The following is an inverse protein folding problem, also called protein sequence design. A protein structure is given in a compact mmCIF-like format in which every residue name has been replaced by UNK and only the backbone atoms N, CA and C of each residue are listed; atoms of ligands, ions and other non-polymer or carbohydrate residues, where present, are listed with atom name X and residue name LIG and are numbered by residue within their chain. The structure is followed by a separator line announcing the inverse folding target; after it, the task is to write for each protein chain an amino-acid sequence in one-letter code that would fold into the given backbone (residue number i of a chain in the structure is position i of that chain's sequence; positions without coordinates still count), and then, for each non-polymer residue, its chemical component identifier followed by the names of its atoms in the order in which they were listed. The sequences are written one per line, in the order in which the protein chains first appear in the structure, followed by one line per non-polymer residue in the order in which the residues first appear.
data_IF_143782243254
#
_entry.id   IF_143782243254
#
_cell.length_a   1.000
_cell.length_b   1.000
_cell.length_c   1.000
_cell.angle_alpha   90.00
_cell.angle_beta   90.00
_cell.angle_gamma   90.00
#
_symmetry.space_group_name_H-M   'P 1'
#
loop_
_entity.id
_entity.type
_entity.pdbx_description
1 polymer ?
#
# COMPACT_ATOMS: atom_id res chain seq x y z
N UNK A 1 -21.71 18.02 -1.84
CA UNK A 1 -23.11 17.34 -2.00
C UNK A 1 -23.02 16.12 -1.20
N UNK A 2 -23.56 15.88 -0.27
CA UNK A 2 -23.42 14.54 0.34
C UNK A 2 -24.06 13.28 -0.47
N UNK A 3 -23.62 12.30 -0.49
CA UNK A 3 -23.93 11.45 -1.08
C UNK A 3 -25.07 10.39 -0.23
N UNK A 4 -26.32 10.61 -0.82
CA UNK A 4 -27.47 9.85 0.22
C UNK A 4 -27.35 8.22 0.50
N UNK A 5 -27.16 8.27 1.83
CA UNK A 5 -27.33 6.82 2.93
C UNK A 5 -28.12 5.69 2.07
N UNK A 6 -29.41 6.15 1.42
CA UNK A 6 -30.37 5.14 0.73
C UNK A 6 -29.72 5.41 -0.40
N UNK A 7 -29.83 3.63 -1.55
CA UNK A 7 -29.36 3.03 -3.01
C UNK A 7 -30.73 4.26 -3.05
N UNK A 8 -30.51 4.50 -4.70
CA UNK A 8 -30.95 5.16 -5.82
C UNK A 8 -32.08 3.81 -6.35
N UNK A 9 -33.65 4.14 -6.81
CA UNK A 9 -34.40 3.31 -7.09
C UNK A 9 -33.74 2.25 -8.17
N UNK A 10 -32.96 3.22 -9.10
CA UNK A 10 -32.35 2.17 -10.01
C UNK A 10 -31.33 1.37 -9.75
N UNK A 11 -30.17 1.43 -8.63
CA UNK A 11 -29.23 0.43 -8.09
C UNK A 11 -30.30 -0.57 -7.47
N UNK A 12 -31.04 -0.28 -6.84
CA UNK A 12 -31.90 -1.80 -6.25
C UNK A 12 -32.19 -2.09 -7.16
N UNK A 13 -32.75 -1.23 -8.12
CA UNK A 13 -33.29 -3.04 -9.84
C UNK A 13 -32.04 -3.43 -9.95
N UNK A 14 -31.43 -2.98 -10.51
CA UNK A 14 -29.80 -3.45 -11.06
C UNK A 14 -29.60 -4.64 -9.80
N UNK A 15 -29.24 -4.28 -8.49
CA UNK A 15 -29.31 -5.39 -7.55
C UNK A 15 -29.88 -6.50 -7.74
N UNK A 16 -31.74 -6.89 -7.55
CA UNK A 16 -32.21 -7.30 -7.78
C UNK A 16 -32.70 -8.18 -9.06
N UNK A 17 -31.69 -7.18 -10.44
CA UNK A 17 -31.52 -8.23 -11.17
C UNK A 17 -30.26 -8.90 -11.53
N UNK A 18 -29.13 -8.48 -10.92
CA UNK A 18 -28.03 -9.51 -10.17
C UNK A 18 -28.20 -10.34 -9.46
N UNK A 19 -29.42 -10.52 -8.60
CA UNK A 19 -29.63 -11.33 -7.67
C UNK A 19 -30.38 -12.85 -8.15
N UNK A 20 -31.56 -11.92 -9.55
CA UNK A 20 -32.28 -13.35 -10.60
C UNK A 20 -30.98 -13.81 -11.39
N UNK A 21 -30.14 -13.07 -11.35
CA UNK A 21 -29.15 -13.44 -12.75
C UNK A 21 -28.04 -14.61 -11.89
N UNK A 22 -28.09 -15.00 -10.72
CA UNK A 22 -27.05 -15.62 -9.24
C UNK A 22 -27.64 -16.74 -9.17
N UNK A 23 -29.37 -16.73 -9.32
CA UNK A 23 -29.99 -17.89 -9.20
C UNK A 23 -30.11 -18.51 -10.34
N UNK A 24 -30.56 -17.89 -11.72
CA UNK A 24 -30.52 -18.42 -12.71
C UNK A 24 -28.94 -19.06 -13.18
N UNK A 25 -27.85 -19.02 -12.67
CA UNK A 25 -26.47 -19.10 -12.85
C UNK A 25 -25.87 -18.49 -13.93
N UNK A 26 -26.54 -17.35 -14.41
CA UNK A 26 -25.69 -16.60 -15.58
C UNK A 26 -25.06 -15.54 -14.80
N UNK A 27 -23.33 -16.51 -14.53
CA UNK A 27 -22.58 -15.51 -13.69
C UNK A 27 -22.02 -14.12 -14.66
N UNK A 28 -21.94 -14.26 -16.16
CA UNK A 28 -21.31 -13.10 -17.30
C UNK A 28 -22.24 -11.74 -16.94
N UNK A 29 -23.57 -12.38 -16.55
CA UNK A 29 -25.07 -11.01 -16.57
C UNK A 29 -24.35 -10.71 -15.19
N UNK A 30 -24.10 -11.61 -14.11
CA UNK A 30 -24.21 -11.65 -12.49
C UNK A 30 -23.05 -10.11 -12.27
N UNK A 31 -21.98 -10.50 -13.14
CA UNK A 31 -20.59 -9.83 -12.82
C UNK A 31 -20.70 -8.24 -13.97
N UNK A 32 -21.50 -8.52 -14.93
CA UNK A 32 -21.78 -6.95 -16.21
C UNK A 32 -22.39 -6.22 -14.73
N UNK A 33 -23.54 -7.33 -14.24
CA UNK A 33 -24.39 -5.81 -13.26
C UNK A 33 -23.91 -5.37 -12.14
N UNK A 34 -23.01 -6.07 -11.53
CA UNK A 34 -22.24 -6.01 -10.75
C UNK A 34 -21.27 -4.68 -10.76
N UNK A 35 -20.60 -4.53 -11.55
CA UNK A 35 -19.49 -3.46 -12.13
C UNK A 35 -20.85 -2.44 -12.77
N UNK A 36 -21.75 -2.20 -13.10
CA UNK A 36 -23.00 -1.27 -13.41
C UNK A 36 -22.97 -0.52 -11.94
N UNK A 37 -23.72 -1.26 -11.00
CA UNK A 37 -23.67 -0.91 -9.53
C UNK A 37 -22.34 0.07 -9.16
N UNK A 38 -21.23 -0.78 -8.79
CA UNK A 38 -19.88 -0.02 -8.78
C UNK A 38 -19.58 0.78 -9.46
N UNK A 39 -20.05 0.95 -10.73
CA UNK A 39 -19.67 2.02 -11.78
C UNK A 39 -20.43 3.32 -11.13
N UNK A 40 -21.78 2.96 -10.89
CA UNK A 40 -22.51 3.93 -10.32
C UNK A 40 -22.40 4.48 -8.58
N UNK A 41 -21.10 3.83 -8.14
CA UNK A 41 -20.74 3.84 -6.98
C UNK A 41 -21.58 3.25 -5.49
N UNK A 42 -22.37 1.96 -5.55
CA UNK A 42 -23.05 1.43 -4.59
C UNK A 42 -21.82 0.01 -4.85
N UNK A 43 -22.20 -0.82 -3.50
CA UNK A 43 -21.40 -2.11 -3.37
C UNK A 43 -22.39 -3.05 -2.96
N UNK A 44 -22.57 -4.25 -3.77
CA UNK A 44 -23.36 -5.22 -3.20
C UNK A 44 -22.67 -6.19 -2.03
N UNK A 45 -23.18 -6.58 -1.05
CA UNK A 45 -22.22 -7.05 -0.03
C UNK A 45 -23.63 -8.30 0.24
N UNK A 46 -22.92 -9.53 -0.12
CA UNK A 46 -23.83 -11.07 -0.46
C UNK A 46 -23.86 -11.84 0.64
N UNK A 47 -24.88 -12.37 1.60
CA UNK A 47 -24.91 -13.04 2.75
C UNK A 47 -25.71 -13.79 1.98
N UNK A 48 -25.34 -14.67 1.63
CA UNK A 48 -26.11 -16.57 1.72
C UNK A 48 -26.94 -15.97 0.12
N UNK A 49 -28.19 -15.84 0.54
CA UNK A 49 -29.17 -15.81 -0.87
C UNK A 49 -29.70 -14.18 -0.86
N UNK A 50 -29.32 -13.45 0.56
CA UNK A 50 -29.78 -12.12 0.48
C UNK A 50 -28.18 -11.37 -0.03
N UNK A 51 -28.71 -10.17 -0.10
CA UNK A 51 -27.59 -9.03 -0.22
C UNK A 51 -28.08 -7.99 0.78
N UNK A 52 -26.88 -6.80 0.67
CA UNK A 52 -27.02 -5.66 0.87
C UNK A 52 -26.44 -4.47 0.04
N UNK A 53 -26.89 -3.36 0.08
CA UNK A 53 -26.64 -2.27 -0.92
C UNK A 53 -25.82 -1.42 0.20
N UNK A 54 -24.19 -1.25 -0.01
CA UNK A 54 -23.59 -0.08 0.77
C UNK A 54 -22.91 0.73 -0.25
N UNK A 55 -22.35 2.09 0.33
CA UNK A 55 -21.91 3.28 -0.73
C UNK A 55 -20.85 2.47 -0.70
N UNK A 56 -20.22 2.18 -2.41
CA UNK A 56 -18.56 1.71 -2.49
C UNK A 56 -17.66 2.38 -1.93
N UNK A 57 -17.78 3.78 -1.51
CA UNK A 57 -16.72 4.58 -0.96
C UNK A 57 -17.62 5.74 -0.04
N UNK A 58 -17.12 5.59 1.41
CA UNK A 58 -17.52 6.76 2.15
C UNK A 58 -17.58 8.12 0.83
N UNK A 59 -18.24 8.98 1.69
CA UNK A 59 -18.13 10.44 0.99
C UNK A 59 -17.27 10.96 1.10
N UNK A 60 -17.02 11.90 0.43
CA UNK A 60 -15.52 12.65 0.74
C UNK A 60 -16.08 14.14 1.48
N UNK A 61 -15.71 14.34 2.36
CA UNK A 61 -16.58 15.57 3.69
C UNK A 61 -15.32 16.75 3.96
N UNK A 62 -15.92 17.86 3.42
CA UNK A 62 -15.01 19.19 4.05
C UNK A 62 -15.97 20.13 5.43
N UNK A 63 -14.45 19.62 6.18
CA UNK A 63 -14.99 20.48 7.60
C UNK A 63 -13.89 21.60 7.73
N UNK A 64 -14.42 22.62 7.72
CA UNK A 64 -13.50 23.95 7.56
C UNK A 64 -12.35 24.20 6.58
N UNK A 65 -11.03 23.95 6.68
CA UNK A 65 -10.08 23.85 5.76
C UNK A 65 -9.52 22.49 5.38
N UNK A 66 -10.08 21.31 6.34
CA UNK A 66 -9.88 20.10 6.27
C UNK A 66 -10.95 19.45 5.13
N UNK A 67 -10.46 18.73 4.30
CA UNK A 67 -10.74 17.69 3.30
C UNK A 67 -10.75 16.47 4.09
N UNK A 68 -11.68 15.51 3.91
CA UNK A 68 -11.92 14.47 4.61
C UNK A 68 -11.91 12.74 3.22
N UNK A 69 -11.00 12.23 2.53
CA UNK A 69 -11.77 11.93 1.47
C UNK A 69 -12.02 10.44 1.81
N UNK A 70 -12.78 9.96 0.87
CA UNK A 70 -13.69 8.63 1.01
C UNK A 70 -13.08 7.75 0.66
N UNK A 71 -12.37 7.79 -0.37
CA UNK A 71 -11.54 6.73 -1.33
C UNK A 71 -9.84 7.03 -1.69
N UNK A 72 -9.20 6.63 -2.22
CA UNK A 72 -7.64 6.93 -2.41
C UNK A 72 -8.26 7.80 -4.06
N UNK A 73 -8.91 7.18 -4.85
CA UNK A 73 -9.35 7.74 -5.97
C UNK A 73 -9.82 9.24 -6.15
N UNK A 74 -10.47 9.86 -4.86
CA UNK A 74 -11.11 10.91 -4.28
C UNK A 74 -9.56 11.89 -4.21
N UNK A 75 -8.44 11.39 -3.83
CA UNK A 75 -7.47 12.27 -3.42
C UNK A 75 -7.07 12.77 -4.72
N UNK A 76 -6.47 14.36 -5.54
CA UNK A 76 -5.41 14.48 -5.81
C UNK A 76 -4.34 14.41 -6.20
N UNK A 77 -4.59 13.84 -7.46
CA UNK A 77 -3.03 13.25 -7.63
C UNK A 77 -1.93 14.21 -8.23
N UNK A 78 -0.75 13.66 -7.66
CA UNK A 78 0.63 14.48 -8.45
C UNK A 78 1.19 13.56 -8.90
N UNK A 79 1.10 12.67 -9.01
CA UNK A 79 1.96 11.20 -9.87
C UNK A 79 2.03 11.70 -11.54
N UNK A 80 1.31 12.42 -12.27
CA UNK A 80 1.09 12.96 -14.01
C UNK A 80 2.40 14.05 -13.69
N UNK A 81 2.86 14.91 -12.45
CA UNK A 81 4.00 15.67 -12.46
C UNK A 81 5.08 15.35 -12.52
N UNK A 82 6.37 15.84 -13.10
CA UNK A 82 7.74 15.25 -12.63
C UNK A 82 8.09 15.69 -11.00
N UNK A 83 8.98 14.38 -10.75
CA UNK A 83 8.91 14.63 -8.98
C UNK A 83 9.67 15.98 -8.74
N UNK A 84 9.45 16.40 -7.67
CA UNK A 84 9.85 17.81 -7.18
C UNK A 84 10.70 17.71 -5.47
N UNK A 85 10.86 16.47 -5.19
CA UNK A 85 11.52 16.10 -4.06
C UNK A 85 12.56 14.70 -4.43
N UNK A 86 13.35 14.41 -3.56
CA UNK A 86 14.10 13.35 -3.64
C UNK A 86 13.50 12.16 -3.14
N UNK A 87 12.92 12.14 -1.60
CA UNK A 87 12.06 10.86 -1.26
C UNK A 87 10.83 11.71 -0.66
N UNK A 88 10.33 10.59 -1.05
CA UNK A 88 8.77 10.56 -0.44
C UNK A 88 8.85 9.51 0.49
N UNK A 89 8.27 10.09 2.16
CA UNK A 89 8.01 8.77 3.13
C UNK A 89 6.59 9.25 3.05
N UNK A 90 5.89 8.08 3.26
CA UNK A 90 5.17 7.63 3.63
C UNK A 90 4.35 7.01 4.28
N UNK A 91 3.67 7.28 5.50
CA UNK A 91 3.22 6.71 6.73
C UNK A 91 1.85 6.58 6.81
N UNK A 92 1.38 5.51 7.32
CA UNK A 92 -0.71 5.37 7.53
C UNK A 92 -0.52 5.87 9.17
N UNK A 93 -1.07 6.70 9.72
CA UNK A 93 -1.53 7.09 10.84
C UNK A 93 -2.83 6.70 11.63
N UNK A 94 -3.18 5.12 11.80
CA UNK A 94 -4.33 4.79 12.21
C UNK A 94 -4.48 5.67 13.88
N UNK A 95 -3.39 5.30 14.87
CA UNK A 95 -3.55 5.26 15.90
C UNK A 95 -2.23 5.51 16.60
N UNK A 96 -2.11 5.50 18.17
CA UNK A 96 -0.43 5.51 18.34
C UNK A 96 0.75 6.31 18.22
N UNK A 97 -0.58 7.55 18.72
CA UNK A 97 0.60 9.05 18.27
C UNK A 97 1.82 9.36 19.13
N UNK A 98 2.05 8.52 20.16
CA UNK A 98 3.84 8.36 20.38
C UNK A 98 4.42 7.74 19.52
N UNK A 99 4.38 6.77 18.77
CA UNK A 99 4.97 6.04 17.46
C UNK A 99 5.14 6.92 16.49
N UNK A 100 4.06 7.32 16.16
CA UNK A 100 4.28 8.14 15.09
C UNK A 100 4.95 9.75 15.47
N UNK A 101 5.17 10.10 16.32
CA UNK A 101 5.84 11.53 16.99
C UNK A 101 7.38 10.70 16.82
N UNK A 102 7.90 9.80 17.28
CA UNK A 102 8.92 9.39 17.83
C UNK A 102 9.79 8.73 16.10
N UNK A 103 8.81 8.51 15.22
CA UNK A 103 9.27 8.26 13.66
C UNK A 103 9.89 9.54 13.16
N UNK A 104 8.50 10.58 13.19
CA UNK A 104 8.72 12.02 12.97
C UNK A 104 10.07 12.78 13.40
N UNK A 105 10.43 12.51 15.25
CA UNK A 105 11.47 13.39 15.51
C UNK A 105 12.85 12.28 14.95
N UNK A 106 12.87 11.04 14.64
CA UNK A 106 13.89 10.61 13.99
C UNK A 106 14.03 11.01 12.39
N UNK A 107 13.21 11.44 11.49
CA UNK A 107 13.35 11.72 10.68
C UNK A 107 13.79 13.42 10.18
N UNK A 108 13.14 14.59 11.55
CA UNK A 108 13.56 15.40 11.63
C UNK A 108 15.12 15.80 11.91
N UNK A 109 15.81 14.98 13.00
CA UNK A 109 16.66 14.16 13.12
C UNK A 109 17.80 14.17 11.87
N UNK A 110 17.62 13.29 11.03
CA UNK A 110 18.34 12.55 10.22
C UNK A 110 17.91 12.24 8.60
N UNK A 111 16.73 12.93 8.07
CA UNK A 111 16.37 12.93 6.68
C UNK A 111 17.16 14.31 5.75
N UNK A 112 17.86 13.30 4.71
CA UNK A 112 18.31 14.47 3.91
C UNK A 112 17.30 15.13 3.58
N UNK A 113 17.98 16.44 3.08
CA UNK A 113 17.31 17.80 2.17
C UNK A 113 16.83 17.54 1.07
N UNK A 114 15.61 17.64 0.59
CA UNK A 114 14.59 16.85 -0.51
C UNK A 114 13.49 15.88 -0.04
N UNK A 115 13.41 15.74 1.22
CA UNK A 115 12.62 14.53 1.46
C UNK A 115 11.02 15.64 2.01
N UNK A 116 9.95 14.80 1.28
CA UNK A 116 8.50 15.14 1.91
C UNK A 116 8.12 13.33 2.53
N UNK A 117 7.70 14.30 3.25
CA UNK A 117 6.70 13.48 4.57
C UNK A 117 5.13 13.70 4.28
N UNK A 118 4.53 12.28 3.65
CA UNK A 118 3.14 12.36 3.68
C UNK A 118 2.62 11.28 5.11
N UNK A 119 1.60 11.87 6.00
CA UNK A 119 1.32 11.46 7.02
C UNK A 119 -0.62 10.94 6.08
N UNK A 120 -0.64 9.99 5.79
CA UNK A 120 -2.39 9.35 5.58
C UNK A 120 -3.26 8.91 7.44
N UNK A 121 -4.09 10.26 7.39
CA UNK A 121 -4.87 10.19 8.90
C UNK A 121 -6.20 9.33 8.61
N UNK A 122 -5.75 7.93 8.55
CA UNK A 122 -6.89 6.98 7.80
C UNK A 122 -7.54 6.54 9.15
N UNK A 123 -8.81 7.88 9.04
CA UNK A 123 -9.79 7.67 10.04
C UNK A 123 -9.18 7.71 11.72
N UNK A 124 -8.09 8.21 12.15
CA UNK A 124 -7.54 7.81 13.37
C UNK A 124 -8.70 8.34 14.76
N UNK A 125 -8.12 7.60 15.79
CA UNK A 125 -7.85 8.44 17.21
C UNK A 125 -8.47 9.92 17.01
N UNK A 126 -9.29 10.21 18.22
CA UNK A 126 -9.64 11.50 18.75
C UNK A 126 -7.65 12.04 18.82
N UNK A 127 -7.40 10.98 20.12
CA UNK A 127 -6.42 11.11 20.25
C UNK A 127 -4.89 12.03 19.62
N UNK A 128 -5.04 10.82 18.46
CA UNK A 128 -4.16 10.84 16.89
C UNK A 128 -4.36 11.99 16.06
N UNK A 129 -5.75 12.39 16.39
CA UNK A 129 -6.27 13.24 15.02
C UNK A 129 -6.02 14.77 15.68
N UNK A 130 -5.90 14.91 17.32
CA UNK A 130 -5.75 16.09 17.20
C UNK A 130 -4.07 16.52 17.43
N UNK A 131 -2.73 15.43 17.07
CA UNK A 131 -1.87 15.89 16.81
C UNK A 131 -1.50 15.90 15.29
N UNK A 132 -2.32 15.62 14.57
CA UNK A 132 -2.49 15.73 12.92
C UNK A 132 -3.49 17.34 12.61
N UNK A 133 -3.58 18.18 13.15
CA UNK A 133 -3.87 19.59 13.33
C UNK A 133 -3.01 20.10 12.91
N UNK A 134 -2.67 21.32 11.77
CA UNK A 134 -1.86 22.14 11.69
C UNK A 134 -1.62 22.72 12.90
N UNK A 135 -0.01 23.31 12.87
CA UNK A 135 0.30 23.99 14.13
C UNK A 135 0.46 22.50 15.48
N UNK A 136 0.55 21.93 15.09
CA UNK A 136 1.11 20.84 16.42
C UNK A 136 3.03 20.88 16.46
N UNK A 137 2.83 20.86 17.53
CA UNK A 137 4.76 20.18 17.58
C UNK A 137 5.07 19.21 16.58
N UNK A 138 4.12 18.08 16.65
CA UNK A 138 4.65 16.76 16.22
C UNK A 138 4.91 16.91 14.65
N UNK A 139 4.00 17.92 14.16
CA UNK A 139 4.20 18.54 12.14
C UNK A 139 5.03 19.32 12.33
N UNK A 140 6.36 19.52 12.75
CA UNK A 140 7.07 20.38 12.50
C UNK A 140 7.84 19.98 11.59
N UNK A 141 8.78 20.87 11.18
CA UNK A 141 9.14 20.54 9.58
C UNK A 141 10.54 19.74 9.90
N UNK A 142 10.56 18.36 8.53
CA UNK A 142 11.18 17.91 8.13
C UNK A 142 12.03 17.83 7.28
N UNK A 143 13.22 18.24 7.09
CA UNK A 143 14.15 18.63 6.01
C UNK A 143 14.02 20.07 5.20
N UNK A 144 13.08 20.94 6.35
CA UNK A 144 12.70 22.14 5.73
C UNK A 144 11.46 22.23 4.99
N UNK A 145 10.38 21.10 5.14
CA UNK A 145 9.20 21.12 4.91
C UNK A 145 8.22 20.43 6.00
N UNK A 146 7.05 21.12 6.30
CA UNK A 146 5.90 20.48 6.96
C UNK A 146 5.66 19.17 6.90
N UNK A 147 5.02 18.63 7.55
CA UNK A 147 4.38 16.81 6.55
C UNK A 147 2.90 17.43 6.26
N UNK A 148 3.06 17.00 5.09
CA UNK A 148 1.64 16.58 4.21
C UNK A 148 0.24 15.58 5.14
N UNK A 149 -0.29 15.96 5.43
CA UNK A 149 -1.54 15.27 6.58
C UNK A 149 -2.94 15.20 5.25
N UNK A 150 -2.79 14.14 4.91
CA UNK A 150 -3.84 13.85 3.80
C UNK A 150 -5.41 13.12 4.52
N UNK A 151 -6.74 13.38 4.60
CA UNK A 151 -7.31 12.70 5.43
C UNK A 151 -8.18 11.99 5.51
N UNK A 152 -8.55 10.80 5.87
CA UNK A 152 -10.03 10.39 5.44
C UNK A 152 -10.88 10.36 5.95
N UNK A 153 -12.19 10.18 5.36
CA UNK A 153 -13.92 10.14 5.55
C UNK A 153 -14.12 8.79 6.64
N UNK A 154 -13.60 7.72 6.11
CA UNK A 154 -13.57 6.83 6.99
C UNK A 154 -12.07 6.03 7.37
N UNK A 155 -11.94 4.74 8.24
CA UNK A 155 -11.02 3.85 7.89
C UNK A 155 -10.78 2.86 6.80
N UNK A 156 -9.84 3.42 5.75
CA UNK A 156 -9.41 2.50 4.49
C UNK A 156 -8.72 1.36 4.73
N UNK A 157 -8.85 0.09 3.95
CA UNK A 157 -7.86 -1.38 4.12
C UNK A 157 -6.79 -0.81 3.80
N UNK A 158 -6.22 -1.14 4.53
CA UNK A 158 -4.29 -0.81 4.53
C UNK A 158 -3.49 -0.52 2.96
N UNK A 159 -3.98 -1.25 2.16
CA UNK A 159 -3.70 -1.58 0.57
C UNK A 159 -3.95 0.18 0.18
N UNK A 160 -5.08 0.41 0.65
CA UNK A 160 -6.44 2.02 -0.17
C UNK A 160 -5.82 3.01 0.57
N UNK A 161 -5.41 3.18 1.97
CA UNK A 161 -4.71 4.32 2.59
C UNK A 161 -3.47 4.43 1.98
N UNK A 162 -2.27 3.35 2.07
CA UNK A 162 -1.16 3.32 1.36
C UNK A 162 -1.54 4.59 0.25
N UNK A 163 -2.27 3.79 -1.21
CA UNK A 163 -3.03 4.44 -2.72
C UNK A 163 -3.19 6.18 -1.71
N UNK A 164 -3.91 6.25 -0.65
CA UNK A 164 -4.19 7.86 -0.53
C UNK A 164 -2.97 8.65 -0.32
N UNK A 165 -2.10 7.82 0.57
CA UNK A 165 -0.60 8.56 0.52
C UNK A 165 0.12 8.69 -0.67
N UNK A 166 -0.08 7.55 -1.38
CA UNK A 166 0.62 7.51 -2.62
C UNK A 166 0.53 8.21 -3.85
N UNK A 167 -0.46 8.55 -4.25
CA UNK A 167 -1.57 9.97 -4.74
C UNK A 167 -0.44 11.21 -4.12
N UNK A 168 0.03 11.15 -3.49
CA UNK A 168 0.58 13.06 -2.99
C UNK A 168 2.33 12.49 -3.03
N UNK A 169 2.67 11.50 -3.70
CA UNK A 169 3.63 11.27 -3.47
C UNK A 169 4.86 11.66 -4.65
N UNK A 170 5.47 13.20 -4.12
CA UNK A 170 6.28 13.94 -5.35
C UNK A 170 7.68 13.39 -5.20
N UNK A 171 8.05 12.52 -4.38
CA UNK A 171 9.14 12.23 -4.46
C UNK A 171 9.97 11.01 -5.90
N UNK A 172 10.82 11.62 -6.37
CA UNK A 172 12.08 10.22 -7.06
C UNK A 172 11.57 8.49 -6.27
N UNK A 173 12.01 9.08 -5.19
CA UNK A 173 11.83 7.51 -4.44
C UNK A 173 11.02 7.64 -3.58
N UNK A 174 9.73 6.48 -3.20
CA UNK A 174 8.73 6.63 -2.73
C UNK A 174 9.39 5.55 -1.17
N UNK A 175 9.07 5.74 0.23
CA UNK A 175 9.49 4.62 0.97
C UNK A 175 8.13 4.73 1.58
N UNK A 176 7.65 3.72 1.28
CA UNK A 176 6.79 2.75 2.65
C UNK A 176 7.10 2.52 4.02
N UNK A 177 6.78 3.26 5.10
CA UNK A 177 7.47 3.35 6.26
C UNK A 177 6.11 3.10 7.46
N UNK A 178 6.48 2.06 8.37
CA UNK A 178 5.83 2.02 9.64
C UNK A 178 6.00 2.95 10.76
N UNK A 179 4.96 2.80 11.10
CA UNK A 179 5.49 3.56 12.59
C UNK A 179 6.26 3.30 13.94
N UNK A 180 6.20 2.01 14.15
CA UNK A 180 6.83 0.96 15.10
C UNK A 180 8.40 1.29 14.38
N UNK A 181 9.21 1.99 13.31
CA UNK A 181 10.41 2.29 13.01
C UNK A 181 10.97 3.58 13.67
N UNK A 182 11.85 3.52 13.92
CA UNK A 182 12.77 4.92 14.43
C UNK A 182 14.18 4.73 13.55
N UNK A 183 14.15 6.12 12.63
CA UNK A 183 15.63 6.45 11.99
C UNK A 183 15.89 6.71 13.52
N UNK A 184 17.52 6.48 13.06
CA UNK A 184 18.75 6.21 14.05
C UNK A 184 19.84 7.08 13.26
N UNK A 185 20.20 7.41 12.25
CA UNK A 185 20.88 7.59 11.16
C UNK A 185 19.91 8.14 10.09
N UNK A 186 20.77 8.75 8.82
CA UNK A 186 20.21 8.46 7.41
C UNK A 186 19.68 7.50 6.99
N UNK A 187 18.36 6.86 7.05
CA UNK A 187 17.87 5.71 6.13
C UNK A 187 17.94 5.68 4.47
N UNK A 188 17.70 7.18 4.14
CA UNK A 188 17.19 7.34 3.11
C UNK A 188 18.33 7.78 1.84
N UNK A 189 20.05 7.74 1.82
CA UNK A 189 20.41 8.06 1.23
C UNK A 189 21.41 6.52 0.65
N UNK A 190 21.38 6.07 1.49
CA UNK A 190 21.60 4.54 1.26
C UNK A 190 20.66 4.27 -0.24
N UNK A 191 19.65 4.21 -0.34
CA UNK A 191 18.09 3.76 -0.83
C UNK A 191 18.42 4.25 -1.85
N UNK A 192 18.74 5.72 -2.12
CA UNK A 192 18.64 6.48 -3.55
C UNK A 192 20.04 5.76 -4.69
N UNK A 193 20.94 5.42 -3.45
CA UNK A 193 22.59 4.71 -3.95
C UNK A 193 22.24 3.61 -4.81
N UNK A 194 21.33 2.79 -3.79
CA UNK A 194 21.10 1.27 -4.50
C UNK A 194 20.04 1.26 -5.13
N UNK A 195 19.12 2.06 -5.30
CA UNK A 195 18.06 2.30 -6.18
C UNK A 195 18.64 2.77 -7.73
N UNK A 196 19.66 3.45 -7.85
CA UNK A 196 20.16 4.06 -8.77
C UNK A 196 20.62 3.22 -9.99
N UNK A 197 20.40 1.82 -9.51
CA UNK A 197 20.89 0.32 -10.29
C UNK A 197 19.70 -0.21 -10.83
N UNK A 198 19.64 0.05 -12.33
CA UNK A 198 18.07 -0.04 -12.54
C UNK A 198 17.62 -1.80 -12.26
N UNK A 199 18.76 -2.55 -12.08
CA UNK A 199 18.68 -3.83 -11.77
C UNK A 199 17.90 -4.13 -10.47
N UNK A 200 17.63 -3.08 -9.63
CA UNK A 200 17.05 -3.44 -8.41
C UNK A 200 15.75 -2.44 -8.75
N UNK A 201 14.59 -3.60 -8.17
CA UNK A 201 13.12 -2.89 -8.21
C UNK A 201 12.87 -2.66 -7.02
N UNK A 202 13.60 -2.66 -5.53
CA UNK A 202 13.11 -2.63 -4.34
C UNK A 202 14.04 -2.88 -3.96
N UNK A 203 14.13 -1.74 -2.53
CA UNK A 203 15.45 -2.32 -1.70
C UNK A 203 14.75 -1.56 -0.19
N UNK A 204 15.52 -2.02 0.56
CA UNK A 204 14.96 -1.30 2.11
C UNK A 204 15.32 -2.56 3.47
N UNK A 205 15.43 -1.97 4.42
CA UNK A 205 15.82 -2.36 5.79
C UNK A 205 15.79 -3.95 5.87
N UNK A 206 14.80 -4.14 5.64
CA UNK A 206 14.26 -5.83 6.45
C UNK A 206 13.84 -6.78 5.23
N UNK A 207 14.67 -8.00 4.81
CA UNK A 207 14.41 -8.46 3.81
C UNK A 207 13.58 -9.98 4.38
N UNK A 208 13.03 -10.41 3.31
CA UNK A 208 12.63 -11.51 3.14
C UNK A 208 12.69 -12.82 2.24
N UNK A 209 13.38 -14.28 2.34
CA UNK A 209 13.27 -15.28 1.26
C UNK A 209 12.28 -16.44 1.19
N UNK A 210 12.39 -16.80 0.19
CA UNK A 210 11.33 -17.84 0.18
C UNK A 210 11.89 -18.61 -0.80
N UNK A 211 12.01 -20.39 -0.57
CA UNK A 211 12.19 -21.42 -1.42
C UNK A 211 10.95 -21.74 -2.66
N UNK A 212 10.31 -21.19 -2.15
CA UNK A 212 8.82 -21.67 -2.90
C UNK A 212 7.49 -21.05 -3.01
N UNK A 213 7.81 -19.78 -2.65
CA UNK A 213 6.55 -18.74 -2.81
C UNK A 213 5.64 -18.95 -1.21
N UNK A 214 5.24 -19.89 -0.99
CA UNK A 214 4.96 -20.54 0.62
C UNK A 214 5.30 -19.92 1.78
N UNK A 215 6.46 -20.29 2.67
CA UNK A 215 7.14 -19.59 3.16
C UNK A 215 8.19 -18.70 2.85
N UNK A 216 8.03 -17.31 3.89
CA UNK A 216 9.26 -16.50 3.59
C UNK A 216 9.50 -16.51 5.35
N UNK A 217 10.87 -15.95 5.64
CA UNK A 217 11.56 -16.27 6.49
C UNK A 217 12.35 -14.77 6.18
N UNK A 218 12.67 -14.35 7.28
CA UNK A 218 13.98 -13.43 7.44
C UNK A 218 14.94 -13.46 6.82
N UNK A 219 15.73 -12.55 6.29
CA UNK A 219 17.22 -12.57 5.71
C UNK A 219 17.81 -11.91 6.33
N UNK A 220 18.96 -11.88 6.43
CA UNK A 220 20.05 -11.17 6.73
C UNK A 220 21.24 -10.69 5.80
N UNK A 221 20.92 -11.31 4.61
CA UNK A 221 21.95 -11.16 3.32
C UNK A 221 21.27 -9.97 2.27
N UNK A 222 22.10 -9.48 1.00
CA UNK A 222 21.97 -8.40 1.07
C UNK A 222 20.37 -9.00 -0.18
N UNK A 223 20.73 -9.85 -0.91
CA UNK A 223 19.73 -10.59 -2.05
C UNK A 223 18.85 -10.88 -1.36
N UNK A 224 17.84 -10.32 -1.80
CA UNK A 224 15.88 -10.95 -0.68
C UNK A 224 15.06 -11.23 -2.07
N UNK A 225 14.22 -11.80 -1.71
CA UNK A 225 13.08 -11.83 -2.28
C UNK A 225 11.86 -11.19 -2.39
N UNK A 226 12.19 -10.42 -1.44
CA UNK A 226 10.90 -9.71 -0.79
C UNK A 226 11.39 -8.39 0.23
N UNK A 227 10.95 -7.12 0.51
CA UNK A 227 11.35 -6.23 1.14
C UNK A 227 10.30 -6.19 2.49
N UNK A 228 10.25 -6.30 3.96
CA UNK A 228 8.98 -5.97 4.30
C UNK A 228 8.56 -4.48 4.60
N UNK A 229 7.30 -4.08 4.48
CA UNK A 229 7.02 -3.02 4.82
C UNK A 229 7.05 -1.74 6.27
N UNK A 230 8.24 -2.45 6.86
CA UNK A 230 8.43 -1.70 7.99
C UNK A 230 9.33 -0.01 7.16
N UNK A 231 10.12 -0.91 6.39
CA UNK A 231 11.10 0.48 5.61
C UNK A 231 11.25 -0.15 4.02
N UNK A 232 10.60 -0.20 2.99
CA UNK A 232 10.35 -0.11 1.77
C UNK A 232 10.35 0.80 0.88
N UNK A 233 11.30 0.45 0.00
CA UNK A 233 11.42 2.22 -1.19
C UNK A 233 11.48 0.91 -2.48
N UNK A 234 10.80 2.23 -3.35
CA UNK A 234 10.81 1.77 -4.68
C UNK A 234 11.22 3.06 -5.85
N UNK A 235 11.02 3.42 -6.98
CA UNK A 235 10.55 4.32 -7.87
C UNK A 235 9.46 4.80 -7.86
N UNK A 236 9.23 5.87 -7.64
CA UNK A 236 8.09 6.53 -8.15
C UNK A 236 7.13 6.18 -9.72
N UNK A 237 8.85 6.29 -10.45
CA UNK A 237 7.94 5.82 -11.84
C UNK A 237 7.26 4.49 -11.73
N UNK A 238 8.62 3.34 -11.31
CA UNK A 238 7.69 2.45 -11.03
C UNK A 238 6.39 2.00 -10.61
N UNK A 239 5.83 3.05 -9.66
CA UNK A 239 4.58 2.68 -8.83
C UNK A 239 3.64 3.64 -10.23
N UNK A 240 4.28 4.50 -10.82
CA UNK A 240 3.63 5.24 -12.25
C UNK A 240 2.74 4.04 -13.13
N UNK A 241 3.99 3.30 -13.62
CA UNK A 241 3.62 2.34 -14.81
C UNK A 241 3.09 1.16 -14.17
N UNK A 242 3.12 0.76 -12.89
CA UNK A 242 2.20 -0.83 -12.60
C UNK A 242 1.14 -0.61 -11.60
N UNK A 243 0.96 0.78 -11.44
CA UNK A 243 -0.67 1.29 -11.11
C UNK A 243 -0.69 1.39 -9.55
N UNK A 244 -1.59 1.26 -8.90
CA UNK A 244 -1.93 1.68 -7.55
C UNK A 244 -1.84 -0.04 -7.31
N UNK A 245 -1.54 0.14 -5.76
CA UNK A 245 -1.76 -1.34 -4.47
C UNK A 245 -3.32 -2.11 -4.88
N UNK A 246 -2.63 -2.92 -4.90
CA UNK A 246 -4.18 -3.98 -4.46
C UNK A 246 -4.98 -3.53 -3.12
N UNK A 247 -5.95 -2.73 -3.40
CA UNK A 247 -6.95 -2.65 -2.53
C UNK A 247 -7.85 -3.21 -1.88
N UNK A 248 -7.58 -4.59 -2.48
CA UNK A 248 -8.36 -5.96 -1.52
C UNK A 248 -7.44 -6.41 -0.73
N UNK A 249 -6.21 -5.39 -0.74
CA UNK A 249 -5.24 -5.90 0.34
C UNK A 249 -5.43 -5.27 1.94
N UNK A 250 -6.80 -5.75 2.46
CA UNK A 250 -7.24 -4.28 2.94
C UNK A 250 -6.32 -4.42 4.79
N UNK A 251 -5.94 -5.82 4.48
CA UNK A 251 -5.10 -5.91 6.14
C UNK A 251 -3.21 -5.99 5.63
N UNK A 252 -2.57 -5.53 6.22
CA UNK A 252 -0.86 -5.47 6.50
C UNK A 252 -0.06 -6.29 5.82
N UNK A 253 -0.40 -7.31 6.28
CA UNK A 253 0.29 -8.76 6.03
C UNK A 253 0.32 -9.02 4.69
N UNK A 254 1.63 -8.95 3.76
CA UNK A 254 1.63 -10.15 2.86
C UNK A 254 1.50 -9.04 1.96
N UNK A 255 1.27 -7.94 1.89
CA UNK A 255 1.05 -6.47 0.89
C UNK A 255 2.24 -6.12 0.31
N UNK A 256 3.35 -6.13 1.83
CA UNK A 256 4.92 -6.02 1.29
C UNK A 256 5.42 -7.32 -0.17
N UNK A 257 5.45 -8.76 0.61
CA UNK A 257 5.22 -9.55 -0.18
C UNK A 257 5.32 -9.33 -1.65
N UNK A 258 3.46 -8.99 -1.43
CA UNK A 258 2.69 -8.89 -3.14
C UNK A 258 3.31 -8.01 -3.95
N UNK A 259 3.56 -6.37 -3.29
CA UNK A 259 3.98 -5.22 -3.97
C UNK A 259 6.09 -5.42 -4.20
N UNK A 260 6.76 -6.45 -3.34
CA UNK A 260 8.23 -6.17 -3.80
C UNK A 260 7.87 -7.41 -5.33
N UNK A 261 7.01 -8.29 -5.01
CA UNK A 261 6.79 -9.06 -6.64
C UNK A 261 6.51 -8.53 -7.51
N UNK A 262 5.39 -7.45 -7.72
CA UNK A 262 5.25 -6.79 -8.50
C UNK A 262 6.06 -6.38 -9.14
N UNK A 263 6.60 -4.54 -8.27
CA UNK A 263 7.84 -4.48 -8.40
C UNK A 263 9.04 -4.99 -9.42
N UNK A 264 9.43 -6.42 -8.85
CA UNK A 264 10.24 -7.06 -9.33
C UNK A 264 10.11 -7.44 -10.69
N UNK A 265 8.75 -7.91 -10.67
CA UNK A 265 8.25 -8.70 -12.14
C UNK A 265 7.46 -7.34 -13.31
N UNK A 266 8.10 -5.94 -12.86
CA UNK A 266 7.80 -5.46 -13.79
C UNK A 266 6.45 -5.54 -14.41
N UNK A 267 6.42 -4.19 -15.96
CA UNK A 267 5.03 -4.43 -16.67
C UNK A 267 4.86 -5.06 -17.89
N UNK A 268 5.57 -5.98 -18.46
CA UNK A 268 5.60 -6.96 -19.14
C UNK A 268 6.19 -8.41 -18.42
N UNK A 269 5.78 -9.65 -19.03
CA UNK A 269 6.05 -11.00 -18.76
C UNK A 269 7.01 -11.52 -19.66
N UNK A 270 7.65 -10.77 -20.60
CA UNK A 270 8.99 -10.60 -21.51
C UNK A 270 10.28 -10.53 -20.56
N UNK A 271 9.94 -9.42 -19.45
CA UNK A 271 11.08 -8.95 -19.01
C UNK A 271 12.00 -9.13 -17.80
N UNK A 272 13.16 -9.80 -17.64
CA UNK A 272 13.71 -10.57 -16.36
C UNK A 272 13.11 -9.49 -15.12
N UNK A 273 13.47 -10.96 -14.26
CA UNK A 273 13.19 -10.37 -13.18
C UNK A 273 13.82 -9.08 -12.66
N UNK A 274 13.81 -8.15 -11.66
CA UNK A 274 14.86 -7.05 -11.08
C UNK A 274 14.76 -7.69 -9.83
N UNK A 275 16.06 -7.18 -9.21
CA UNK A 275 16.41 -7.39 -7.97
C UNK A 275 15.51 -6.90 -6.65
N UNK A 276 15.12 -7.54 -5.76
CA UNK A 276 14.95 -6.78 -4.31
C UNK A 276 16.48 -6.92 -3.08
N UNK A 277 16.98 -5.66 -3.04
CA UNK A 277 17.83 -5.70 -1.98
C UNK A 277 17.75 -5.19 -0.67
N UNK A 278 18.20 -5.88 -0.11
CA UNK A 278 17.89 -5.23 1.72
C UNK A 278 19.51 -4.50 2.01
N UNK A 279 19.15 -3.63 2.54
CA UNK A 279 20.48 -2.53 3.38
C UNK A 279 20.42 -2.89 4.83
N UNK A 280 21.66 -2.71 5.30
CA UNK A 280 21.62 -2.71 6.90
C UNK A 280 21.40 -0.24 6.83
N UNK A 281 20.66 -0.64 7.08
CA UNK A 281 19.92 1.02 7.49
C UNK A 281 19.79 1.44 9.01
N UNK A 282 20.34 1.84 9.38
CA UNK A 282 20.38 2.82 10.44
C UNK A 282 18.67 3.06 10.98
N UNK A 283 18.20 2.18 11.87
CA UNK A 283 16.78 1.90 11.93
C UNK A 283 16.74 1.11 13.09
N UNK A 284 15.82 1.47 14.15
CA UNK A 284 15.42 0.72 15.86
C UNK A 284 14.08 0.34 15.24
N UNK A 285 13.86 -0.26 15.67
CA UNK A 285 12.69 -1.37 15.28
C UNK A 285 11.63 -1.25 16.49
N UNK A 286 10.05 -1.18 17.13
CA UNK A 286 10.00 -1.09 18.12
C UNK A 286 8.84 -2.40 17.76
N UNK A 287 7.81 -2.38 18.90
CA UNK A 287 6.67 -2.78 18.73
C UNK A 287 5.63 -2.68 17.77
N UNK A 288 5.51 -3.82 16.85
CA UNK A 288 4.24 -3.55 15.92
C UNK A 288 2.61 -3.66 16.68
N UNK A 289 2.06 -2.39 17.30
CA UNK A 289 0.70 -2.32 18.15
C UNK A 289 -0.40 -2.87 17.34
N UNK A 290 -0.10 -2.80 16.05
CA UNK A 290 -1.37 -3.08 15.25
C UNK A 290 -1.39 -4.50 15.03
N UNK A 291 -0.53 -5.02 15.09
CA UNK A 291 -0.79 -6.81 15.36
C UNK A 291 -0.89 -7.13 16.17
N UNK A 292 -0.30 -6.52 17.52
CA UNK A 292 -0.28 -7.16 19.27
C UNK A 292 -1.91 -6.99 19.20
N UNK A 293 -2.53 -6.09 18.77
CA UNK A 293 -3.81 -5.83 19.40
C UNK A 293 -5.03 -6.24 18.48
N UNK A 294 -4.50 -7.69 17.54
CA UNK A 294 -5.49 -8.51 16.90
C UNK A 294 -5.31 -9.78 17.79
N UNK A 295 -6.63 -10.29 18.02
CA UNK A 295 -6.58 -11.56 18.44
C UNK A 295 -5.82 -12.69 17.39
N UNK A 296 -5.28 -13.65 17.95
CA UNK A 296 -4.90 -14.58 16.54
C UNK A 296 -5.27 -14.76 15.44
N UNK A 297 -6.78 -15.86 16.14
CA UNK A 297 -7.39 -16.66 14.97
C UNK A 297 -7.79 -15.29 13.60
N UNK A 298 -7.83 -14.02 14.45
CA UNK A 298 -8.23 -12.79 13.02
C UNK A 298 -6.93 -12.47 12.53
N UNK A 299 -5.69 -12.66 13.41
CA UNK A 299 -4.78 -12.39 12.57
C UNK A 299 -4.16 -13.38 11.06
N UNK A 300 -4.33 -14.94 11.56
CA UNK A 300 -4.16 -16.24 11.13
C UNK A 300 -5.47 -15.72 9.90
N UNK A 301 -6.27 -15.92 9.90
CA UNK A 301 -7.33 -15.55 8.66
C UNK A 301 -7.28 -14.54 7.91
N UNK A 302 -6.75 -13.00 8.12
CA UNK A 302 -6.53 -12.19 7.74
C UNK A 302 -5.52 -12.07 6.48
N UNK A 303 -3.95 -12.75 7.27
CA UNK A 303 -3.11 -13.06 6.60
C UNK A 303 -3.16 -14.25 5.34
N UNK A 304 -4.20 -15.44 6.07
CA UNK A 304 -4.29 -16.26 5.23
C UNK A 304 -5.08 -16.00 3.88
N UNK A 305 -5.71 -15.27 3.82
CA UNK A 305 -6.41 -14.57 2.71
C UNK A 305 -5.74 -13.69 2.14
N UNK A 306 -4.82 -12.75 2.38
CA UNK A 306 -3.77 -12.16 1.43
C UNK A 306 -2.48 -13.27 1.11
N UNK A 307 -2.46 -14.31 1.99
CA UNK A 307 -1.44 -14.92 1.11
C UNK A 307 -1.92 -15.58 -0.19
N UNK A 308 -3.12 -15.97 0.13
CA UNK A 308 -3.43 -16.70 -1.16
C UNK A 308 -3.56 -15.56 -2.45
N UNK A 309 -3.73 -14.34 -2.42
CA UNK A 309 -3.69 -13.54 -3.68
C UNK A 309 -2.36 -13.54 -4.13
N UNK A 310 -1.20 -13.35 -2.99
CA UNK A 310 -0.06 -13.70 -3.48
C UNK A 310 0.51 -14.98 -4.25
N UNK A 311 0.03 -15.90 -4.46
CA UNK A 311 0.09 -17.30 -4.63
C UNK A 311 -0.79 -17.36 -5.86
N UNK A 312 -2.28 -16.67 -6.03
CA UNK A 312 -2.92 -16.79 -7.32
C UNK A 312 -2.60 -15.96 -8.67
N UNK A 313 -1.37 -15.12 -8.24
CA UNK A 313 -1.03 -14.32 -8.99
C UNK A 313 0.95 -14.95 -9.62
N UNK A 314 1.49 -15.18 -8.68
CA UNK A 314 2.64 -15.57 -8.64
C UNK A 314 3.23 -16.89 -8.19
N UNK A 315 2.17 -17.94 -8.39
CA UNK A 315 2.64 -19.01 -7.72
C UNK A 315 3.85 -20.33 -8.93
N UNK A 316 3.78 -19.64 -10.09
CA UNK A 316 4.23 -19.75 -11.54
C UNK A 316 5.75 -19.29 -11.37
N UNK A 317 5.50 -18.09 -11.19
CA UNK A 317 6.91 -16.75 -11.04
C UNK A 317 8.26 -17.42 -10.03
N UNK A 318 8.33 -18.87 -10.40
CA UNK A 318 9.92 -18.92 -9.64
C UNK A 318 11.01 -18.66 -9.83
N UNK A 319 11.21 -17.90 -10.80
CA UNK A 319 12.21 -16.85 -11.46
C UNK A 319 12.32 -16.05 -10.76
N UNK A 320 10.96 -15.33 -9.92
CA UNK A 320 11.05 -14.18 -8.64
C UNK A 320 11.91 -14.59 -7.53
N UNK A 321 12.03 -15.81 -7.43
CA UNK A 321 13.07 -16.40 -5.85
C UNK A 321 14.82 -16.13 -6.28
N UNK A 322 15.09 -15.48 -5.21
CA UNK A 322 17.06 -15.49 -5.22
C UNK A 322 17.71 -16.53 -5.59
N UNK A 323 16.73 -18.10 -4.58
CA UNK A 323 16.98 -19.72 -5.01
C UNK A 323 17.02 -20.25 -6.23
N UNK A 324 16.26 -19.75 -7.00
CA UNK A 324 15.47 -20.58 -8.11
C UNK A 324 16.73 -20.76 -9.31
N UNK A 325 16.92 -21.67 -9.62
CA UNK A 325 18.36 -22.08 -10.46
C UNK A 325 18.04 -21.38 -11.84
N UNK A 326 18.29 -20.87 -12.55
CA UNK A 326 18.43 -19.79 -13.73
C UNK A 326 18.28 -20.83 -14.70
N UNK A 327 16.90 -20.15 -15.50
CA UNK A 327 16.11 -20.88 -16.34
C UNK A 327 17.16 -21.59 -17.20
N UNK A 328 17.11 -21.90 -18.21
CA UNK A 328 17.94 -22.34 -19.31
C UNK A 328 17.84 -21.84 -20.74
N UNK A 329 18.76 -20.63 -20.55
CA UNK A 329 18.25 -19.53 -21.89
C UNK A 329 18.09 -20.66 -22.73
N UNK A 330 16.97 -20.32 -23.59
CA UNK A 330 16.13 -20.27 -25.07
C UNK A 330 17.29 -20.28 -26.40
N UNK A 331 18.45 -20.72 -25.97
CA UNK A 331 19.70 -20.30 -27.59
C UNK A 331 19.54 -21.39 -28.29
N UNK A 332 18.33 -22.24 -28.09
CA UNK A 332 18.82 -23.65 -28.81
C UNK A 332 17.71 -24.17 -29.59
N UNK A 333 17.09 -23.38 -30.59
CA UNK A 333 16.15 -23.65 -31.80
C UNK A 333 16.63 -22.83 -32.70
N UNK A 334 17.95 -22.57 -33.30
CA UNK A 334 18.11 -22.54 -34.62
C UNK A 334 19.25 -23.05 -35.32
N UNK A 335 19.24 -24.22 -35.71
CA UNK A 335 20.06 -24.91 -36.63
C UNK A 335 19.52 -26.00 -37.64
#
# INVERSE_FOLDING_TARGET
MTRPDTPPPEIVDLARERSAARVARDWPRADALRAEIEAAGWRVVDHGTAYRLEPAAAPTIEEGAIVRYGSAAAVPSVLEEPPTARFTVELVADDWPNDLARMLEGLRAHAPAGTQVVIVANNPSAEQAARLVSGHPDLASVAGSAPEVVWTSARLGHAAARNVGLRRAAGAIVVLADTSIEPTGDPLSPLETALADPAIAVAGGFGLVSADLRLFEDAAGPDVDAIELYWLAFRRDDHVALGPLDEKFAFYRNLDIWWSLVLRAGAGDDTPPRAARRLDLPLARHEHRAWMGLPEADRDRLSRRNYYRVLDRFRERRDLLTGAPASPSSTAARA
#
